data_IF_654740030004
#
_entry.id   IF_654740030004
#
_cell.length_a   1.000
_cell.length_b   1.000
_cell.length_c   1.000
_cell.angle_alpha   90.00
_cell.angle_beta   90.00
_cell.angle_gamma   90.00
#
_symmetry.space_group_name_H-M   'P 1'
#
loop_
_entity.id
_entity.type
_entity.pdbx_description
1 polymer ?
#
# COMPACT_ATOMS: atom_id res chain seq x y z
N UNK A 1 -15.19 -23.60 -0.03
CA UNK A 1 -16.75 -23.78 0.01
C UNK A 1 -17.34 -22.32 0.73
N UNK A 2 -17.39 -21.70 2.08
CA UNK A 2 -17.48 -20.65 2.48
C UNK A 2 -17.12 -19.35 2.04
N UNK A 3 -16.16 -19.33 1.13
CA UNK A 3 -15.84 -18.20 0.72
C UNK A 3 -16.38 -17.82 -0.58
N UNK A 4 -16.29 -19.03 -1.48
CA UNK A 4 -17.27 -18.69 -2.72
C UNK A 4 -18.63 -18.32 -1.94
N UNK A 5 -19.44 -18.87 -1.50
CA UNK A 5 -20.81 -18.77 -0.38
C UNK A 5 -20.80 -17.45 0.12
N UNK A 6 -19.96 -16.46 0.94
CA UNK A 6 -19.93 -15.67 0.81
C UNK A 6 -19.81 -14.27 -0.09
N UNK A 7 -18.85 -14.72 -0.98
CA UNK A 7 -18.74 -13.85 -2.11
C UNK A 7 -20.08 -13.74 -3.25
N UNK A 8 -21.14 -15.16 -3.47
CA UNK A 8 -22.24 -14.93 -3.95
C UNK A 8 -23.30 -14.41 -3.18
N UNK A 9 -23.34 -14.07 -2.23
CA UNK A 9 -24.38 -13.46 -0.90
C UNK A 9 -23.79 -11.61 -1.14
N UNK A 10 -22.71 -11.65 -1.93
CA UNK A 10 -22.66 -10.13 -2.49
C UNK A 10 -22.07 -9.26 -1.00
N UNK A 11 -20.84 -10.13 -0.76
CA UNK A 11 -19.98 -9.84 0.51
C UNK A 11 -18.77 -8.75 -0.03
N UNK A 12 -18.65 -7.69 -0.13
CA UNK A 12 -17.55 -6.93 -0.34
C UNK A 12 -16.42 -7.13 0.56
N UNK A 13 -16.34 -7.65 1.63
CA UNK A 13 -14.84 -7.74 2.60
C UNK A 13 -15.37 -9.32 2.96
N UNK A 14 -14.71 -10.28 3.05
CA UNK A 14 -14.25 -11.39 3.93
C UNK A 14 -13.01 -11.33 4.75
N UNK A 15 -13.42 -11.82 6.06
CA UNK A 15 -12.52 -11.79 7.48
C UNK A 15 -12.62 -12.90 7.69
N UNK A 16 -10.98 -13.30 7.59
CA UNK A 16 -10.70 -14.79 7.87
C UNK A 16 -9.61 -14.76 9.31
N UNK A 17 -10.49 -14.99 10.56
CA UNK A 17 -10.42 -14.67 11.83
C UNK A 17 -9.60 -16.33 12.27
N UNK A 18 -9.08 -16.81 10.98
CA UNK A 18 -8.36 -17.76 11.22
C UNK A 18 -7.77 -18.38 10.35
N UNK A 19 -6.82 -19.65 10.71
CA UNK A 19 -5.35 -20.18 9.94
C UNK A 19 -4.93 -21.37 10.54
N UNK A 20 -3.94 -22.57 9.59
CA UNK A 20 -3.41 -23.68 9.92
C UNK A 20 -2.74 -23.53 11.42
N UNK A 21 -2.83 -24.61 12.33
CA UNK A 21 -2.16 -24.44 13.12
C UNK A 21 -0.23 -25.21 13.16
N UNK A 22 -0.18 -25.73 12.57
CA UNK A 22 0.94 -26.87 11.94
C UNK A 22 1.19 -26.77 10.67
N UNK A 23 2.75 -26.90 10.26
CA UNK A 23 3.37 -26.59 9.13
C UNK A 23 3.23 -25.48 8.79
N UNK A 24 4.04 -25.31 7.54
CA UNK A 24 3.72 -24.62 6.75
C UNK A 24 2.88 -24.31 5.07
N UNK A 25 2.38 -23.93 4.95
CA UNK A 25 1.44 -23.88 4.11
C UNK A 25 1.55 -22.53 3.21
N UNK A 26 1.82 -22.45 1.90
CA UNK A 26 2.00 -21.57 0.89
C UNK A 26 0.72 -22.02 0.04
N UNK A 27 -0.31 -21.04 0.35
CA UNK A 27 -1.75 -21.24 -0.37
C UNK A 27 -1.87 -21.71 -1.97
N UNK A 28 -1.22 -20.78 -2.65
CA UNK A 28 -0.97 -21.25 -4.35
C UNK A 28 -0.51 -22.20 -4.30
N UNK A 29 0.49 -22.74 -3.63
CA UNK A 29 0.88 -23.91 -3.94
C UNK A 29 0.42 -25.13 -3.24
N UNK A 30 0.30 -25.13 -2.03
CA UNK A 30 -0.20 -26.33 -1.36
C UNK A 30 -1.35 -26.51 -1.35
N UNK A 31 -2.53 -25.28 -1.79
CA UNK A 31 -3.78 -25.65 -0.99
C UNK A 31 -4.60 -24.92 -2.34
N UNK A 32 -4.26 -25.44 -3.58
CA UNK A 32 -4.67 -24.80 -4.76
C UNK A 32 -6.23 -24.46 -4.75
N UNK A 33 -7.05 -25.49 -4.33
CA UNK A 33 -8.50 -25.60 -4.36
C UNK A 33 -9.16 -24.34 -3.02
N UNK A 34 -8.27 -24.10 -2.38
CA UNK A 34 -8.64 -22.62 -1.71
C UNK A 34 -7.68 -21.41 -2.30
N UNK A 35 -6.71 -21.46 -3.44
CA UNK A 35 -6.31 -20.39 -3.77
C UNK A 35 -7.61 -19.93 -5.01
N UNK A 36 -8.00 -20.96 -5.52
CA UNK A 36 -9.31 -20.76 -6.62
C UNK A 36 -10.79 -20.42 -5.69
N UNK A 37 -10.91 -20.35 -4.51
CA UNK A 37 -12.33 -20.02 -4.01
C UNK A 37 -11.43 -18.43 -3.56
N UNK A 38 -10.33 -18.01 -3.12
CA UNK A 38 -9.67 -16.71 -3.10
C UNK A 38 -10.04 -16.04 -4.38
N UNK A 39 -9.26 -16.51 -5.16
CA UNK A 39 -9.54 -15.52 -6.84
C UNK A 39 -10.78 -15.63 -7.31
N UNK A 40 -11.39 -16.20 -7.02
CA UNK A 40 -12.92 -16.59 -7.39
C UNK A 40 -13.65 -15.29 -6.47
N UNK A 41 -13.35 -15.35 -5.13
CA UNK A 41 -13.74 -13.88 -4.42
C UNK A 41 -13.25 -12.69 -4.55
N UNK A 42 -12.17 -12.52 -5.23
CA UNK A 42 -11.42 -11.54 -5.82
C UNK A 42 -12.05 -10.82 -7.11
N UNK A 43 -11.79 -12.03 -7.59
CA UNK A 43 -12.97 -11.31 -9.27
C UNK A 43 -14.14 -10.99 -9.08
N UNK A 44 -14.95 -11.39 -8.22
CA UNK A 44 -16.47 -10.83 -7.23
C UNK A 44 -16.23 -9.62 -7.17
N UNK A 45 -14.91 -9.10 -7.04
CA UNK A 45 -14.57 -7.30 -6.12
C UNK A 45 -14.90 -8.00 -4.67
N UNK A 46 -14.53 -8.68 -4.33
CA UNK A 46 -14.55 -9.35 -2.52
C UNK A 46 -13.04 -8.97 -2.28
N UNK A 47 -12.69 -8.11 -1.51
CA UNK A 47 -11.42 -8.06 -0.61
C UNK A 47 -11.25 -9.08 0.64
N UNK A 48 -9.93 -10.09 0.56
CA UNK A 48 -10.35 -11.00 1.17
C UNK A 48 -8.76 -10.86 2.55
N UNK A 49 -8.95 -10.26 3.77
CA UNK A 49 -8.28 -10.20 5.23
C UNK A 49 -7.88 -11.41 5.94
N UNK A 50 -6.83 -11.76 6.95
CA UNK A 50 -6.94 -13.34 7.02
C UNK A 50 -6.00 -12.91 7.66
N UNK A 51 -5.88 -13.30 9.77
CA UNK A 51 -5.07 -13.56 10.41
C UNK A 51 -3.69 -13.68 10.33
N UNK A 52 -2.19 -13.20 10.62
CA UNK A 52 -1.04 -13.81 10.36
C UNK A 52 -1.00 -14.89 11.50
N UNK A 53 -1.28 -15.59 12.52
CA UNK A 53 -0.91 -16.46 13.58
C UNK A 53 -0.53 -16.06 14.83
N UNK A 54 -0.41 -16.34 15.52
CA UNK A 54 -0.23 -16.38 16.94
C UNK A 54 0.82 -16.98 17.98
N UNK A 55 2.00 -17.76 17.17
CA UNK A 55 2.95 -18.57 17.60
C UNK A 55 4.59 -17.85 17.56
N UNK A 56 4.53 -16.27 17.48
CA UNK A 56 5.30 -15.69 17.40
C UNK A 56 6.49 -16.24 16.57
N UNK A 57 6.74 -16.73 15.34
CA UNK A 57 6.81 -17.39 14.38
C UNK A 57 6.96 -17.14 12.90
N UNK A 58 8.12 -17.37 12.14
CA UNK A 58 8.54 -17.21 10.48
C UNK A 58 7.25 -17.96 10.47
N UNK A 59 6.48 -19.31 10.73
CA UNK A 59 5.54 -20.07 10.13
C UNK A 59 4.79 -19.86 8.67
N UNK A 60 4.57 -20.55 7.72
CA UNK A 60 3.57 -20.01 7.02
C UNK A 60 2.31 -20.52 7.13
N UNK A 61 0.92 -19.27 6.73
CA UNK A 61 -0.40 -19.55 7.98
C UNK A 61 -1.04 -19.01 6.55
N UNK A 62 -2.02 -19.95 6.07
CA UNK A 62 -2.81 -20.10 5.00
C UNK A 62 -4.31 -20.07 5.93
N UNK A 63 -5.09 -19.07 5.28
CA UNK A 63 -5.44 -17.89 4.34
C UNK A 63 -4.62 -16.88 3.81
N UNK A 64 -3.63 -16.42 5.10
CA UNK A 64 -2.89 -15.18 5.16
C UNK A 64 -2.34 -15.52 3.57
N UNK A 65 -0.93 -16.36 3.49
CA UNK A 65 -0.20 -16.90 2.61
C UNK A 65 -1.08 -16.92 0.93
N UNK A 66 -2.13 -16.70 0.99
CA UNK A 66 -3.16 -16.51 -0.15
C UNK A 66 -2.92 -15.11 -1.03
N UNK A 67 -2.78 -15.78 -2.73
CA UNK A 67 -2.87 -14.20 -3.37
C UNK A 67 -3.75 -13.72 -2.80
N UNK A 68 -3.90 -12.28 -3.10
CA UNK A 68 -5.25 -11.29 -3.21
C UNK A 68 -5.71 -11.33 -1.68
N UNK A 69 -5.04 -12.05 -0.78
CA UNK A 69 -5.53 -11.68 0.60
C UNK A 69 -4.31 -11.11 1.44
N UNK A 70 -4.97 -10.15 2.86
CA UNK A 70 -4.10 -9.15 3.19
C UNK A 70 -3.86 -9.87 4.07
N UNK A 71 -2.91 -10.55 4.36
CA UNK A 71 -2.08 -10.70 5.86
C UNK A 71 -2.13 -9.89 7.07
N UNK A 72 -2.86 -10.06 8.38
CA UNK A 72 -2.42 -9.02 9.34
C UNK A 72 -1.61 -9.45 10.44
N UNK A 73 -0.68 -8.37 10.48
CA UNK A 73 0.11 -8.88 11.69
C UNK A 73 -0.51 -7.93 13.13
N UNK A 74 -0.34 -8.68 14.14
CA UNK A 74 -0.72 -7.86 15.70
C UNK A 74 -0.27 -6.98 16.06
N UNK A 75 -0.18 -5.46 16.67
CA UNK A 75 0.37 -4.18 17.56
C UNK A 75 -0.47 -4.46 18.62
N UNK A 76 0.31 -3.82 19.71
CA UNK A 76 0.28 -3.38 20.67
C UNK A 76 -0.20 -2.12 20.80
N UNK A 77 -0.34 -1.74 21.59
CA UNK A 77 -0.63 0.16 22.19
C UNK A 77 0.82 0.83 21.69
N UNK A 78 1.44 0.77 21.80
CA UNK A 78 2.71 1.00 21.74
C UNK A 78 2.86 1.15 20.15
N UNK A 79 1.96 0.59 19.46
CA UNK A 79 2.81 0.47 17.62
C UNK A 79 3.60 -1.02 17.86
N UNK A 80 4.02 -1.47 18.82
CA UNK A 80 5.02 -2.77 18.78
C UNK A 80 4.12 -3.82 18.10
N UNK A 81 4.82 -4.62 17.77
CA UNK A 81 4.44 -6.03 17.15
C UNK A 81 3.99 -6.34 18.29
N UNK A 82 3.09 -7.34 18.37
CA UNK A 82 2.84 -7.93 19.52
C UNK A 82 3.76 -9.16 19.56
N UNK A 83 3.82 -9.50 20.85
CA UNK A 83 4.80 -10.76 20.90
C UNK A 83 4.33 -11.94 20.69
N UNK A 84 3.31 -12.30 20.41
CA UNK A 84 2.30 -13.77 20.12
C UNK A 84 2.76 -13.51 18.15
N UNK A 85 2.70 -12.18 17.46
CA UNK A 85 2.53 -12.22 16.01
C UNK A 85 3.09 -12.69 15.23
N UNK A 86 3.10 -13.95 14.50
CA UNK A 86 3.64 -14.34 13.64
C UNK A 86 4.14 -13.32 12.60
N UNK A 87 5.00 -13.39 11.23
CA UNK A 87 5.77 -12.58 10.64
C UNK A 87 6.00 -13.65 9.51
N UNK A 88 6.30 -12.96 8.66
CA UNK A 88 6.74 -13.34 6.93
C UNK A 88 6.37 -12.83 5.91
N UNK A 89 6.95 -13.21 4.91
CA UNK A 89 6.24 -12.41 3.54
C UNK A 89 4.83 -12.34 3.25
N UNK A 90 4.41 -13.08 4.10
CA UNK A 90 2.68 -12.88 3.58
C UNK A 90 1.95 -11.69 4.46
N UNK A 91 2.71 -11.07 5.27
CA UNK A 91 2.11 -10.15 6.28
C UNK A 91 1.79 -8.98 5.31
N UNK A 92 1.13 -8.09 4.79
CA UNK A 92 0.59 -7.13 4.27
C UNK A 92 0.78 -5.90 5.22
N UNK A 93 0.24 -5.96 6.58
CA UNK A 93 -0.06 -4.83 7.27
C UNK A 93 -0.12 -5.46 8.75
N UNK A 94 -0.27 -4.16 9.26
CA UNK A 94 0.19 -4.68 11.00
C UNK A 94 -1.79 -3.66 11.14
N UNK A 95 -2.44 -4.20 12.19
CA UNK A 95 -3.01 -3.39 12.84
C UNK A 95 -3.46 -4.21 14.72
N UNK A 96 -4.10 -3.15 15.35
CA UNK A 96 -3.81 -3.20 17.17
C UNK A 96 -4.32 -4.51 17.28
N UNK A 97 -4.22 -5.28 17.66
CA UNK A 97 -4.69 -6.62 18.55
C UNK A 97 -4.06 -7.63 20.04
N UNK A 98 -3.74 -6.25 20.35
CA UNK A 98 -3.59 -6.38 21.84
C UNK A 98 -4.86 -5.88 22.68
N UNK A 99 -5.16 -6.66 23.59
CA UNK A 99 -6.36 -6.11 24.93
C UNK A 99 -7.48 -5.25 24.28
N UNK A 100 -8.16 -6.33 23.14
CA UNK A 100 -9.03 -5.55 22.01
C UNK A 100 -10.39 -5.96 22.56
N UNK A 101 -10.91 -4.50 23.13
CA UNK A 101 -12.11 -5.09 23.95
C UNK A 101 -13.53 -4.94 22.94
N UNK A 102 -14.39 -6.43 22.96
CA UNK A 102 -15.38 -6.73 22.02
C UNK A 102 -16.56 -7.51 22.42
N UNK A 103 -17.38 -7.66 21.96
CA UNK A 103 -18.91 -8.28 22.39
C UNK A 103 -18.28 -9.41 22.27
N UNK A 104 -19.22 -10.46 23.51
CA UNK A 104 -18.90 -11.84 24.04
C UNK A 104 -19.76 -12.82 23.85
N UNK A 105 -20.27 -13.98 23.20
CA UNK A 105 -21.36 -15.06 23.23
C UNK A 105 -21.36 -15.00 24.91
N UNK A 106 -22.96 -14.80 24.63
CA UNK A 106 -23.83 -14.99 25.83
C UNK A 106 -24.14 -13.81 26.70
N UNK A 107 -23.84 -12.29 25.82
CA UNK A 107 -23.63 -10.95 26.27
C UNK A 107 -22.50 -10.55 26.95
N UNK A 108 -22.91 -8.94 26.93
CA UNK A 108 -21.42 -8.34 27.65
C UNK A 108 -20.22 -8.24 26.90
N UNK A 109 -19.15 -8.17 27.56
CA UNK A 109 -17.72 -7.79 26.65
C UNK A 109 -17.10 -8.31 27.27
N UNK A 110 -15.53 -8.61 26.39
CA UNK A 110 -14.69 -9.04 27.26
C UNK A 110 -13.54 -8.34 26.17
N UNK A 111 -12.09 -8.58 26.69
CA UNK A 111 -10.90 -7.86 26.62
C UNK A 111 -10.38 -9.48 25.54
N UNK A 112 -9.78 -9.51 24.60
CA UNK A 112 -9.36 -10.64 23.26
C UNK A 112 -7.97 -10.34 23.37
N UNK A 113 -7.23 -10.96 22.60
CA UNK A 113 -5.86 -10.73 22.19
C UNK A 113 -5.17 -11.61 20.73
N UNK A 114 -4.75 -11.11 19.88
CA UNK A 114 -4.74 -12.21 18.51
C UNK A 114 -4.67 -11.91 17.42
N UNK A 115 -3.98 -11.89 16.29
CA UNK A 115 -4.14 -11.20 15.03
C UNK A 115 -5.48 -11.69 14.55
N UNK A 116 -6.13 -12.53 14.87
CA UNK A 116 -7.58 -12.39 14.57
C UNK A 116 -8.41 -11.62 15.58
N UNK A 117 -7.80 -10.53 16.01
CA UNK A 117 -8.21 -9.50 16.77
C UNK A 117 -7.95 -8.24 16.11
N UNK A 118 -6.70 -8.38 15.24
CA UNK A 118 -6.48 -7.45 14.68
C UNK A 118 -6.97 -7.50 13.16
N UNK A 119 -7.01 -8.48 12.37
CA UNK A 119 -7.91 -9.00 10.77
C UNK A 119 -9.34 -7.67 10.85
N UNK A 120 -10.10 -8.22 11.91
CA UNK A 120 -11.25 -7.13 11.92
C UNK A 120 -11.70 -5.95 11.65
N UNK A 121 -10.04 -5.03 12.04
CA UNK A 121 -9.69 -3.90 12.07
C UNK A 121 -9.41 -3.47 10.70
N UNK A 122 -9.36 -3.98 10.31
CA UNK A 122 -8.26 -3.77 8.92
C UNK A 122 -9.82 -4.12 7.69
N UNK A 123 -10.37 -5.12 8.52
CA UNK A 123 -11.62 -5.86 7.44
C UNK A 123 -12.35 -4.17 7.69
N UNK A 124 -12.97 -4.04 8.78
CA UNK A 124 -13.83 -2.74 8.93
C UNK A 124 -13.39 -1.59 8.41
N UNK A 125 -12.00 -0.93 8.25
CA UNK A 125 -11.51 0.35 7.40
C UNK A 125 -11.75 -0.51 5.75
N UNK A 126 -11.64 -1.43 5.11
CA UNK A 126 -11.97 -1.92 4.41
C UNK A 126 -13.17 -1.78 3.84
N UNK A 127 -14.56 -2.22 4.56
CA UNK A 127 -15.41 -1.83 4.73
C UNK A 127 -16.24 0.06 4.74
N UNK A 128 -15.20 0.83 5.48
CA UNK A 128 -15.40 2.53 5.10
C UNK A 128 -15.08 2.58 3.70
N UNK A 129 -14.02 2.18 2.97
CA UNK A 129 -13.09 2.74 2.05
C UNK A 129 -14.43 2.12 1.10
N UNK A 130 -15.07 1.32 0.98
CA UNK A 130 -16.30 0.53 -0.04
C UNK A 130 -17.39 1.51 0.43
N UNK A 131 -17.82 2.22 1.43
CA UNK A 131 -18.69 2.79 1.71
C UNK A 131 -18.53 4.41 1.37
N UNK A 132 -17.25 5.07 1.56
CA UNK A 132 -16.56 5.79 0.86
C UNK A 132 -16.65 6.14 -0.31
N UNK A 133 -15.88 5.12 -1.02
CA UNK A 133 -15.95 4.51 -2.59
C UNK A 133 -16.67 3.23 -2.98
N UNK A 134 -17.94 3.58 -3.44
CA UNK A 134 -18.41 2.33 -4.10
C UNK A 134 -18.09 1.82 -5.19
N UNK A 135 -17.40 2.36 -6.12
CA UNK A 135 -16.72 2.52 -7.38
C UNK A 135 -15.35 1.48 -7.05
N UNK A 136 -14.73 1.51 -6.13
CA UNK A 136 -13.24 0.88 -5.47
C UNK A 136 -13.31 -0.70 -5.74
N UNK A 137 -12.40 -1.02 -6.41
CA UNK A 137 -11.97 -2.36 -6.57
C UNK A 137 -11.39 -2.90 -5.97
N UNK A 138 -11.27 -4.39 -5.38
CA UNK A 138 -10.73 -4.95 -4.33
C UNK A 138 -9.36 -4.64 -4.53
N UNK A 139 -8.81 -4.21 -5.02
CA UNK A 139 -7.06 -3.91 -5.35
C UNK A 139 -7.02 -2.36 -4.95
N UNK A 140 -7.97 -1.70 -5.59
CA UNK A 140 -7.89 -0.28 -5.08
C UNK A 140 -8.13 -0.04 -3.93
N UNK A 141 -9.04 -0.74 -2.76
CA UNK A 141 -8.94 -0.55 -0.83
C UNK A 141 -7.67 -1.52 -0.83
N UNK A 142 -7.49 -2.28 -1.50
CA UNK A 142 -5.87 -3.25 -0.91
C UNK A 142 -5.04 -1.86 -1.00
N UNK A 143 -4.21 -1.13 -1.97
CA UNK A 143 -3.79 0.00 -2.14
C UNK A 143 -4.55 0.95 -1.12
N UNK A 144 -5.58 1.66 -0.54
CA UNK A 144 -5.92 2.61 -0.14
C UNK A 144 -5.40 2.32 1.47
N UNK A 145 -5.59 1.00 2.14
CA UNK A 145 -5.11 0.32 2.92
C UNK A 145 -3.31 0.42 3.38
N UNK A 146 -2.97 0.15 2.59
CA UNK A 146 -1.30 -0.23 2.77
C UNK A 146 -0.78 1.04 2.50
N UNK A 147 -0.66 1.64 0.99
CA UNK A 147 0.19 2.52 0.51
C UNK A 147 -0.27 4.16 1.76
N UNK A 148 -1.38 3.74 2.44
CA UNK A 148 -1.53 5.01 3.60
C UNK A 148 -1.81 4.30 5.39
N UNK A 149 -0.90 3.65 5.06
CA UNK A 149 -0.14 2.86 6.43
C UNK A 149 0.41 3.49 7.00
N UNK A 150 0.97 3.61 8.33
CA UNK A 150 2.19 4.18 8.98
C UNK A 150 2.75 3.18 9.29
N UNK A 151 4.09 3.59 7.91
CA UNK A 151 5.52 2.61 8.52
C UNK A 151 5.92 2.43 10.10
N UNK A 152 6.34 1.44 9.95
CA UNK A 152 6.65 1.12 11.55
C UNK A 152 7.72 0.02 10.98
N UNK A 153 8.69 0.23 11.94
CA UNK A 153 10.05 -1.33 12.18
C UNK A 153 11.31 -0.64 10.63
N UNK A 154 11.49 -1.16 10.20
CA UNK A 154 12.57 -0.99 8.60
C UNK A 154 11.82 0.18 7.54
N UNK A 155 11.74 0.99 7.20
CA UNK A 155 11.74 1.72 6.34
C UNK A 155 11.30 0.90 4.98
N UNK A 156 9.56 1.34 4.48
CA UNK A 156 9.37 0.08 3.32
C UNK A 156 8.60 -1.12 4.14
N UNK A 157 8.43 -1.91 3.45
CA UNK A 157 7.81 -3.25 3.55
C UNK A 157 8.85 -4.14 4.54
N UNK A 158 8.08 -4.55 5.42
CA UNK A 158 9.09 -5.29 6.39
C UNK A 158 8.60 -6.65 6.57
N UNK A 159 8.90 -7.97 7.69
CA UNK A 159 7.84 -8.86 7.60
C UNK A 159 7.39 -8.72 8.92
N UNK A 160 7.13 -8.05 9.80
CA UNK A 160 6.89 -7.94 10.76
C UNK A 160 5.56 -7.15 10.95
N UNK A 161 5.33 -5.65 10.36
CA UNK A 161 4.74 -4.75 10.21
C UNK A 161 3.80 -4.63 8.44
N UNK A 162 4.45 -5.26 7.95
CA UNK A 162 4.15 -5.60 6.59
C UNK A 162 4.77 -3.99 5.49
N UNK A 163 3.08 -3.24 5.11
CA UNK A 163 3.37 -1.92 4.89
C UNK A 163 3.16 -0.94 5.92
N UNK A 164 3.48 -1.39 7.42
CA UNK A 164 3.14 -0.50 8.62
C UNK A 164 1.70 -0.83 9.18
N UNK A 165 1.45 0.21 10.13
CA UNK A 165 0.23 -0.08 10.89
C UNK A 165 -1.23 0.66 10.17
N UNK A 166 -2.47 0.03 9.98
CA UNK A 166 -3.24 1.10 9.53
C UNK A 166 -3.38 2.06 10.02
N UNK A 167 -3.76 3.03 9.27
CA UNK A 167 -4.36 4.59 9.07
C UNK A 167 -5.63 4.95 8.42
N UNK A 168 -6.65 4.57 9.41
CA UNK A 168 -8.17 4.67 9.00
C UNK A 168 -8.09 6.12 8.49
N UNK A 169 -7.76 7.13 8.92
CA UNK A 169 -8.01 8.76 8.42
C UNK A 169 -7.29 8.81 7.17
N UNK A 170 -6.27 8.87 7.22
CA UNK A 170 -4.90 8.55 5.78
C UNK A 170 -5.75 7.89 4.79
N UNK A 171 -6.28 6.52 5.36
CA UNK A 171 -6.48 6.00 4.12
C UNK A 171 -7.95 6.47 3.17
N UNK A 172 -9.11 6.96 4.30
CA UNK A 172 -10.55 7.64 3.55
C UNK A 172 -10.08 9.36 3.39
N UNK A 173 -8.77 9.71 3.85
CA UNK A 173 -8.49 10.95 2.99
C UNK A 173 -8.22 10.88 1.86
N UNK A 174 -7.15 9.86 1.86
CA UNK A 174 -5.82 10.07 0.83
C UNK A 174 -6.54 9.05 -0.76
N UNK A 175 -7.56 7.91 0.01
CA UNK A 175 -8.00 6.72 -0.99
C UNK A 175 -7.07 6.25 -1.22
N UNK A 176 -7.36 5.31 -2.92
CA UNK A 176 -6.50 4.56 -3.46
C UNK A 176 -5.11 5.42 -4.29
N UNK A 177 -4.09 5.03 -4.29
CA UNK A 177 -3.15 5.66 -5.05
C UNK A 177 -2.44 5.10 -6.34
N UNK A 178 -3.48 3.53 -6.80
CA UNK A 178 -3.63 2.86 -8.18
C UNK A 178 -4.08 1.98 -7.80
N UNK A 179 -3.75 1.08 -9.03
CA UNK A 179 -4.93 0.05 -8.74
C UNK A 179 -4.29 -1.43 -8.45
N UNK A 180 -3.03 -1.22 -7.78
CA UNK A 180 -2.27 -2.07 -6.66
C UNK A 180 -1.36 -1.19 -6.02
N UNK A 181 -1.06 -2.26 -4.46
CA UNK A 181 -0.55 -1.59 -3.63
C UNK A 181 0.82 -1.53 -3.76
N UNK A 182 1.72 0.02 -3.61
CA UNK A 182 2.98 0.41 -4.00
C UNK A 182 3.79 -0.41 -3.14
N UNK A 183 3.51 -0.51 -1.82
CA UNK A 183 4.47 -0.48 -0.85
C UNK A 183 5.14 -2.37 -0.81
N UNK A 184 4.38 -3.11 -1.41
CA UNK A 184 4.23 -4.29 -1.13
C UNK A 184 5.65 -4.58 -2.58
N UNK A 185 5.87 -3.86 -3.27
CA UNK A 185 6.54 -4.41 -4.54
C UNK A 185 5.41 -4.78 -5.32
N UNK A 186 5.96 -5.23 -6.89
CA UNK A 186 5.64 -5.87 -8.03
C UNK A 186 5.29 -7.80 -7.44
N UNK A 187 5.43 -8.02 -5.88
CA UNK A 187 5.82 -9.14 -6.21
C UNK A 187 5.09 -10.05 -5.06
N UNK A 188 4.09 -9.47 -3.69
CA UNK A 188 3.06 -9.76 -3.04
C UNK A 188 1.89 -9.96 -3.74
N UNK A 189 1.24 -8.77 -4.11
CA UNK A 189 -0.13 -8.61 -4.21
C UNK A 189 -0.55 -9.47 -6.18
N UNK A 190 -0.97 -10.26 -6.30
CA UNK A 190 -1.08 -10.64 -7.68
C UNK A 190 -0.39 -11.86 -7.56
N UNK A 191 0.60 -12.51 -7.10
CA UNK A 191 1.31 -14.08 -7.75
C UNK A 191 2.00 -13.79 -8.67
N UNK A 192 3.13 -14.35 -8.59
CA UNK A 192 4.12 -14.43 -9.97
C UNK A 192 3.40 -15.52 -11.34
N UNK A 193 2.94 -14.60 -12.07
CA UNK A 193 2.33 -15.04 -13.03
C UNK A 193 1.95 -13.63 -13.96
N UNK A 194 2.94 -12.74 -15.00
CA UNK A 194 2.26 -12.03 -15.91
C UNK A 194 3.37 -11.08 -16.39
N UNK A 195 4.80 -11.34 -16.25
CA UNK A 195 5.41 -10.80 -16.36
C UNK A 195 5.93 -10.24 -18.12
N UNK A 196 5.16 -11.18 -18.96
CA UNK A 196 5.52 -11.30 -19.91
C UNK A 196 4.80 -10.72 -20.83
N UNK A 197 2.90 -10.70 -20.37
CA UNK A 197 1.70 -10.36 -21.27
C UNK A 197 1.49 -8.76 -21.32
N UNK A 198 1.74 -8.08 -20.10
CA UNK A 198 1.67 -6.75 -19.76
C UNK A 198 2.59 -5.52 -20.22
N UNK A 199 3.68 -5.83 -21.22
CA UNK A 199 3.92 -5.01 -21.43
C UNK A 199 3.75 -4.09 -23.34
N UNK A 200 1.95 -4.41 -23.22
CA UNK A 200 1.74 -3.75 -24.44
C UNK A 200 0.39 -3.39 -24.07
N UNK A 201 -0.30 -2.96 -23.08
CA UNK A 201 -1.42 -2.47 -22.19
C UNK A 201 -1.41 -1.53 -21.35
N UNK A 202 0.04 -0.87 -21.00
CA UNK A 202 0.29 0.08 -20.07
C UNK A 202 0.28 1.37 -21.07
N UNK A 203 -0.83 2.01 -21.81
CA UNK A 203 -0.88 3.42 -22.40
C UNK A 203 -2.06 4.25 -21.47
N UNK A 204 -2.26 4.70 -20.66
CA UNK A 204 -2.77 6.06 -20.15
C UNK A 204 -3.21 5.20 -18.59
N UNK A 205 -3.02 6.42 -17.26
CA UNK A 205 -2.49 7.72 -17.65
C UNK A 205 -1.32 7.96 -16.13
N UNK A 206 -0.60 8.20 -16.28
CA UNK A 206 0.00 9.00 -15.25
C UNK A 206 0.02 10.60 -15.42
N UNK A 207 0.53 11.32 -14.05
CA UNK A 207 0.70 12.54 -14.39
C UNK A 207 1.96 12.95 -15.27
N UNK A 208 1.88 13.34 -17.09
CA UNK A 208 3.41 13.54 -16.88
C UNK A 208 4.20 13.96 -16.20
N UNK A 209 5.25 13.67 -16.29
CA UNK A 209 7.05 14.21 -15.35
C UNK A 209 7.93 13.99 -16.42
N UNK A 210 9.25 14.73 -16.45
CA UNK A 210 10.37 14.51 -17.53
C UNK A 210 11.01 13.22 -16.81
N UNK A 211 11.19 12.39 -17.53
CA UNK A 211 11.99 11.24 -17.43
C UNK A 211 13.42 11.45 -17.13
N UNK A 212 13.44 11.10 -15.45
CA UNK A 212 15.09 11.13 -15.01
C UNK A 212 15.16 12.27 -13.88
N UNK A 213 14.11 13.21 -14.03
CA UNK A 213 14.57 14.29 -13.35
C UNK A 213 13.49 14.72 -11.91
N UNK A 214 14.34 15.18 -11.23
CA UNK A 214 13.82 15.67 -9.96
C UNK A 214 14.22 16.71 -9.54
N UNK A 215 12.76 17.36 -8.56
CA UNK A 215 12.95 18.95 -8.06
C UNK A 215 13.54 18.57 -6.60
N UNK A 216 14.55 18.40 -5.98
CA UNK A 216 14.89 18.83 -4.64
C UNK A 216 15.48 19.99 -4.07
N UNK A 217 14.82 19.76 -2.58
CA UNK A 217 15.03 21.19 -1.35
C UNK A 217 16.07 20.57 -0.55
N UNK A 218 17.07 21.54 -0.08
CA UNK A 218 17.84 21.05 0.73
C UNK A 218 17.52 22.19 1.49
N UNK A 219 17.70 21.99 3.12
CA UNK A 219 17.55 22.54 4.69
C UNK A 219 18.77 23.45 4.14
N UNK A 220 17.82 24.48 4.81
CA UNK A 220 18.52 25.95 4.59
C UNK A 220 20.10 26.18 5.19
N UNK A 221 20.53 25.34 6.36
CA UNK A 221 21.66 25.21 6.88
C UNK A 221 23.24 24.51 6.97
N UNK A 222 22.94 23.77 5.44
CA UNK A 222 23.72 23.01 5.15
C UNK A 222 24.87 23.93 4.17
N UNK A 223 26.35 23.68 4.44
CA UNK A 223 27.47 23.80 4.03
C UNK A 223 27.75 23.09 2.74
N UNK A 224 28.29 23.69 1.47
CA UNK A 224 28.23 23.63 0.47
C UNK A 224 29.10 22.27 0.55
N UNK A 225 29.97 21.84 0.99
CA UNK A 225 30.24 20.84 0.75
C UNK A 225 29.65 19.46 1.60
N UNK A 226 28.62 19.48 2.13
CA UNK A 226 27.61 18.78 2.81
C UNK A 226 26.59 18.19 1.26
N UNK A 227 26.42 19.37 0.64
CA UNK A 227 25.84 18.87 -0.45
C UNK A 227 26.27 18.32 -1.67
N UNK A 228 27.77 18.44 -1.64
CA UNK A 228 28.71 17.25 -2.53
C UNK A 228 28.64 16.28 -2.20
N UNK A 229 28.60 15.80 -0.64
CA UNK A 229 28.72 14.99 -0.62
C UNK A 229 26.89 14.23 -0.63
N UNK A 230 26.32 14.58 -0.31
CA UNK A 230 24.86 14.13 -0.44
C UNK A 230 24.60 13.67 -1.93
N UNK A 231 25.32 14.26 -3.44
CA UNK A 231 25.20 14.24 -4.49
C UNK A 231 26.17 13.13 -4.87
N UNK A 232 27.00 12.95 -4.24
CA UNK A 232 28.09 11.75 -4.22
C UNK A 232 26.95 10.11 -3.49
N UNK A 233 26.89 10.66 -2.60
CA UNK A 233 26.68 9.71 -1.62
C UNK A 233 24.91 9.08 -2.43
N UNK A 234 24.28 9.50 -3.02
CA UNK A 234 22.85 9.02 -3.45
C UNK A 234 23.21 9.27 -5.36
N UNK A 235 24.33 9.26 -5.79
CA UNK A 235 24.72 8.98 -7.57
C UNK A 235 23.86 10.23 -7.84
N UNK A 236 23.21 11.14 -7.40
CA UNK A 236 22.36 12.32 -7.93
C UNK A 236 23.21 13.50 -8.59
N UNK A 237 22.97 14.00 -10.02
CA UNK A 237 23.66 14.77 -10.58
C UNK A 237 22.75 16.11 -10.94
N UNK A 238 23.59 17.27 -10.41
CA UNK A 238 22.85 18.53 -10.58
C UNK A 238 23.17 19.01 -12.13
N UNK A 239 21.08 18.99 -12.36
CA UNK A 239 20.92 19.70 -13.77
C UNK A 239 21.19 21.01 -14.17
N UNK A 240 20.49 21.55 -12.60
CA UNK A 240 20.28 22.73 -12.61
C UNK A 240 20.04 23.72 -11.36
N UNK A 241 20.20 25.10 -11.21
CA UNK A 241 19.71 25.50 -9.70
C UNK A 241 17.86 26.38 -10.37
N UNK A 242 17.34 26.23 -9.64
CA UNK A 242 16.24 26.65 -10.11
C UNK A 242 15.74 28.16 -8.65
N UNK A 243 14.75 28.70 -9.06
CA UNK A 243 14.25 29.77 -8.10
C UNK A 243 14.18 29.50 -6.90
N UNK A 244 14.88 30.20 -6.19
CA UNK A 244 14.01 30.35 -4.59
C UNK A 244 14.99 29.38 -3.42
N UNK A 245 15.84 28.45 -3.90
CA UNK A 245 16.93 27.47 -3.58
C UNK A 245 16.78 26.16 -4.45
N UNK A 246 15.75 25.77 -5.25
CA UNK A 246 15.49 24.80 -5.66
C UNK A 246 16.35 23.67 -6.37
N UNK A 247 16.67 22.86 -6.47
CA UNK A 247 17.64 21.75 -7.37
C UNK A 247 16.92 21.14 -8.45
N UNK A 248 17.16 21.24 -9.75
CA UNK A 248 17.07 20.35 -10.86
C UNK A 248 17.71 19.07 -10.32
N UNK A 249 17.44 17.97 -10.15
CA UNK A 249 18.69 16.85 -10.33
C UNK A 249 18.45 16.06 -11.16
N UNK A 250 18.99 14.89 -11.59
CA UNK A 250 19.18 13.90 -12.83
C UNK A 250 19.66 12.92 -11.92
N UNK A 251 18.59 11.86 -12.37
CA UNK A 251 18.37 10.38 -11.93
C UNK A 251 18.59 9.54 -13.05
N UNK A 252 18.87 8.11 -12.64
CA UNK A 252 18.29 7.31 -13.87
C UNK A 252 16.97 7.19 -14.34
N UNK A 253 16.54 7.26 -16.18
CA UNK A 253 15.04 7.20 -16.30
C UNK A 253 14.58 5.76 -15.79
N UNK A 254 13.43 6.29 -15.50
CA UNK A 254 12.51 5.27 -15.00
C UNK A 254 12.96 4.51 -13.39
N UNK A 255 13.82 5.36 -12.53
CA UNK A 255 14.51 5.06 -11.42
C UNK A 255 13.82 6.29 -10.32
N UNK A 256 12.90 7.38 -10.89
CA UNK A 256 12.75 8.33 -10.18
C UNK A 256 11.97 8.11 -8.84
N UNK A 257 11.12 7.35 -8.75
CA UNK A 257 10.18 7.33 -7.72
C UNK A 257 11.59 6.02 -6.50
N UNK A 258 12.31 5.34 -6.45
CA UNK A 258 13.30 4.78 -5.44
C UNK A 258 13.97 6.22 -5.49
N UNK A 259 14.54 6.90 -6.37
CA UNK A 259 15.32 8.25 -6.06
C UNK A 259 14.53 9.13 -5.33
N UNK A 260 12.96 9.51 -5.54
CA UNK A 260 12.03 9.98 -4.27
C UNK A 260 12.26 9.56 -3.22
N UNK A 261 11.94 8.15 -2.91
CA UNK A 261 12.58 7.48 -1.35
C UNK A 261 13.58 7.53 -0.62
N UNK A 262 14.85 7.52 -1.75
CA UNK A 262 16.41 7.48 -0.65
C UNK A 262 16.56 9.12 -0.84
N UNK A 263 16.13 10.21 -1.20
CA UNK A 263 16.40 11.45 -1.03
C UNK A 263 15.41 11.99 -0.46
N UNK A 264 14.09 11.67 -0.11
CA UNK A 264 13.18 12.16 0.75
C UNK A 264 13.81 11.51 2.37
N UNK A 265 14.11 10.64 2.64
CA UNK A 265 15.05 9.82 3.64
C UNK A 265 15.81 10.52 4.37
N UNK A 266 17.00 11.45 3.55
CA UNK A 266 18.37 11.89 3.87
C UNK A 266 17.96 12.93 4.58
N UNK A 267 18.38 13.55 5.69
CA UNK A 267 18.43 14.26 6.83
C UNK A 267 18.64 15.94 6.31
N UNK A 268 18.79 15.62 5.02
CA UNK A 268 19.28 17.24 4.80
C UNK A 268 18.94 17.54 3.50
N UNK A 269 17.58 16.90 2.93
CA UNK A 269 16.78 16.74 2.24
C UNK A 269 15.56 17.31 2.88
N UNK A 270 14.75 18.84 2.55
CA UNK A 270 13.79 19.58 3.15
C UNK A 270 12.35 18.95 2.32
N UNK A 271 12.49 18.79 0.81
CA UNK A 271 11.98 17.91 0.00
C UNK A 271 12.46 17.22 -1.31
N UNK A 272 11.62 16.42 -2.14
CA UNK A 272 11.67 15.97 -3.20
C UNK A 272 10.72 15.58 -3.80
N UNK A 273 10.17 15.78 -5.21
CA UNK A 273 9.33 15.50 -5.94
C UNK A 273 9.29 15.33 -7.20
N UNK A 274 8.74 15.02 -8.41
CA UNK A 274 9.12 14.92 -9.82
C UNK A 274 8.67 16.11 -10.75
N UNK A 275 9.72 16.13 -11.57
CA UNK A 275 9.14 17.37 -11.95
C UNK A 275 8.31 17.18 -13.40
N UNK A 276 6.90 17.73 -12.79
CA UNK A 276 6.01 17.54 -13.81
C UNK A 276 5.79 18.29 -14.71
N UNK A 277 5.01 18.22 -15.94
CA UNK A 277 5.23 18.32 -16.99
C UNK A 277 3.98 19.19 -16.67
N UNK A 278 3.82 20.27 -16.33
CA UNK A 278 2.49 21.19 -16.11
C UNK A 278 1.99 21.63 -17.95
N UNK A 279 0.78 20.64 -18.40
CA UNK A 279 -0.06 21.29 -19.43
C UNK A 279 -0.79 22.35 -19.45
N UNK A 280 -0.81 23.27 -19.52
CA UNK A 280 -1.63 24.34 -19.55
C UNK A 280 -2.75 24.08 -20.88
N UNK A 281 -3.72 23.47 -20.30
CA UNK A 281 -4.79 23.15 -21.86
C UNK A 281 -4.97 24.78 -21.67
N UNK A 282 -5.35 25.01 -23.18
CA UNK A 282 -6.19 26.53 -23.79
C UNK A 282 -7.58 26.17 -23.19
N UNK A 283 -8.04 27.53 -22.22
CA UNK A 283 -9.45 27.22 -21.59
C UNK A 283 -9.99 28.01 -23.08
N UNK A 284 -11.29 27.38 -22.82
CA UNK A 284 -11.87 26.96 -24.39
C UNK A 284 -12.92 28.28 -24.04
N UNK A 285 -12.44 29.34 -24.54
CA UNK A 285 -13.42 30.85 -25.14
C UNK A 285 -14.37 30.13 -26.09
N UNK A 286 -15.30 29.94 -26.07
CA UNK A 286 -16.47 29.82 -26.81
C UNK A 286 -16.13 30.99 -28.02
N UNK A 287 -16.43 30.62 -29.20
CA UNK A 287 -17.24 31.80 -29.77
C UNK A 287 -18.51 32.20 -29.75
N UNK A 288 -18.45 32.89 -29.18
CA UNK A 288 -19.63 33.66 -29.13
C UNK A 288 -19.40 35.19 -30.35
N UNK A 289 -20.71 34.52 -31.30
CA UNK A 289 -20.67 35.30 -32.52
C UNK A 289 -20.57 36.86 -32.48
N UNK A 290 -19.63 37.45 -32.27
CA UNK A 290 -19.65 38.86 -33.19
C UNK A 290 -19.49 38.81 -34.67
N UNK A 291 -20.76 39.18 -35.61
CA UNK A 291 -20.83 40.14 -37.15
C UNK A 291 -19.81 40.69 -37.43
N UNK A 292 -19.13 40.74 -37.80
CA UNK A 292 -18.54 42.56 -38.63
C UNK A 292 -19.55 43.55 -38.70
N UNK A 293 -19.60 44.48 -38.66
CA UNK A 293 -20.05 45.59 -39.00
C UNK A 293 -20.12 45.87 -40.92
N UNK A 294 -20.89 45.98 -40.97
CA UNK A 294 -21.43 46.73 -42.64
C UNK A 294 -22.68 47.48 -41.96
#
# INVERSE_FOLDING_TARGET
EAIYYAADQGAQVINMSLGNQTGDINCPKDTPALQEAVDYAHSKGVLLVAAAGNESSGHLVTPATCTYTLGVASTGSGDLVSYFSNYGSYVSVAAPGESIFSTRNGGGYQYMQGTSMATPLVSGLAALLYAAHPGYTPDQVASAILDNAVDRGDPGWDPHYGCGRIDAYAALLNGAQGSSPLCLGATAWGGEAESSSRRSALSQSRADYVPGQLILRLKPDLAGAAVSDLFWRHSVRLLRRGYGGDLLVGVPEGQELLFLQKLAADPAVEYVQPNYILSLSPVGGGDAGLSPAQ
#
